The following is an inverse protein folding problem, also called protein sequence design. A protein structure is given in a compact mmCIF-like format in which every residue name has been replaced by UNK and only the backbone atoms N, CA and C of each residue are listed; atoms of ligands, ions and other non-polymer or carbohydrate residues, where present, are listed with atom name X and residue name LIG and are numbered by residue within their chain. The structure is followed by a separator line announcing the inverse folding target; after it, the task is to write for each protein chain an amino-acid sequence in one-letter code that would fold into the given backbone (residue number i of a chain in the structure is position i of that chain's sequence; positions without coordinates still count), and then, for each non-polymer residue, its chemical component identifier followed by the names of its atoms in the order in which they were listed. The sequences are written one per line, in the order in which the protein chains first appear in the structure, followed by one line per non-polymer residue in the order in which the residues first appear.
data_IF_188021533105
#
_entry.id   IF_188021533105
#
_cell.length_a   1.000
_cell.length_b   1.000
_cell.length_c   1.000
_cell.angle_alpha   90.00
_cell.angle_beta   90.00
_cell.angle_gamma   90.00
#
_symmetry.space_group_name_H-M   'P 1'
#
loop_
_entity.id
_entity.type
_entity.pdbx_description
1 polymer ?
#
# COMPACT_ATOMS: atom_id res chain seq x y z
N UNK A 1 24.36 6.09 -59.91
CA UNK A 1 24.13 4.48 -59.58
C UNK A 1 25.42 4.47 -59.46
N UNK A 2 26.72 4.19 -58.90
CA UNK A 2 27.38 3.82 -58.95
C UNK A 2 27.78 2.41 -59.48
N UNK A 3 28.29 2.14 -61.04
CA UNK A 3 27.76 -0.01 -61.03
C UNK A 3 28.80 -0.63 -60.41
N UNK A 4 28.03 -1.99 -60.11
CA UNK A 4 28.71 -3.12 -59.25
C UNK A 4 30.02 -3.95 -59.40
N UNK A 5 30.74 -3.35 -60.53
CA UNK A 5 31.89 -3.92 -61.08
C UNK A 5 32.75 -3.31 -61.94
N UNK A 6 32.83 -1.93 -61.71
CA UNK A 6 33.95 -0.99 -62.10
C UNK A 6 35.31 -0.79 -60.91
N UNK A 7 36.16 -0.95 -61.55
CA UNK A 7 37.42 -1.15 -60.61
C UNK A 7 37.69 0.10 -60.15
N UNK A 8 36.91 1.37 -60.21
CA UNK A 8 36.92 2.82 -59.11
C UNK A 8 35.75 2.98 -58.49
N UNK A 9 36.35 1.54 -57.31
CA UNK A 9 35.36 2.09 -56.08
C UNK A 9 35.67 3.19 -55.03
N UNK A 10 35.57 4.52 -55.37
CA UNK A 10 35.45 5.38 -54.31
C UNK A 10 34.68 5.11 -52.93
N UNK A 11 35.41 5.21 -51.85
CA UNK A 11 35.63 5.00 -50.87
C UNK A 11 34.07 6.00 -50.05
N UNK A 12 33.06 5.59 -49.79
CA UNK A 12 32.23 6.59 -49.31
C UNK A 12 32.32 6.68 -47.91
N UNK A 13 32.25 8.09 -47.60
CA UNK A 13 32.13 7.78 -45.65
C UNK A 13 30.73 7.73 -45.34
N UNK A 14 30.61 6.98 -44.21
CA UNK A 14 30.13 6.47 -43.65
C UNK A 14 29.61 6.77 -41.79
N UNK A 15 28.76 6.96 -41.36
CA UNK A 15 29.03 6.67 -39.85
C UNK A 15 28.86 5.19 -39.72
N UNK A 16 29.29 5.13 -38.20
CA UNK A 16 30.03 3.99 -37.37
C UNK A 16 29.10 3.26 -37.20
N UNK A 17 28.35 2.41 -37.90
CA UNK A 17 27.25 1.03 -37.45
C UNK A 17 27.47 0.40 -36.65
N UNK A 18 29.24 -0.38 -36.49
CA UNK A 18 29.20 -1.60 -35.73
C UNK A 18 28.69 -1.52 -34.21
N UNK A 19 28.94 -0.02 -33.40
CA UNK A 19 28.37 -0.18 -32.06
C UNK A 19 26.97 -0.23 -32.27
N UNK A 20 26.17 0.20 -32.97
CA UNK A 20 24.75 0.29 -32.87
C UNK A 20 24.14 -0.99 -33.23
N UNK A 21 24.83 -1.89 -34.12
CA UNK A 21 24.38 -3.29 -34.71
C UNK A 21 24.86 -3.91 -33.77
N UNK A 22 25.85 -4.05 -33.03
CA UNK A 22 26.24 -5.11 -31.84
C UNK A 22 25.58 -4.85 -30.89
N UNK A 23 24.84 -3.48 -30.34
CA UNK A 23 23.66 -3.04 -29.51
C UNK A 23 22.14 -4.01 -29.89
N UNK A 24 22.05 -3.59 -31.13
CA UNK A 24 20.98 -4.08 -31.32
C UNK A 24 20.94 -5.38 -31.74
N UNK A 25 22.06 -6.47 -31.41
CA UNK A 25 22.15 -8.10 -31.80
C UNK A 25 21.80 -8.14 -30.35
N UNK A 26 22.90 -7.71 -29.13
CA UNK A 26 22.69 -7.90 -27.57
C UNK A 26 21.36 -8.07 -27.26
N UNK A 27 20.50 -6.51 -27.35
CA UNK A 27 19.22 -6.26 -27.32
C UNK A 27 18.47 -7.38 -27.93
N UNK A 28 18.51 -7.94 -29.10
CA UNK A 28 17.87 -8.78 -29.54
C UNK A 28 17.79 -10.27 -28.77
N UNK A 29 19.15 -10.55 -28.82
CA UNK A 29 19.23 -11.81 -28.08
C UNK A 29 18.73 -11.81 -26.70
N UNK A 30 18.99 -10.76 -26.02
CA UNK A 30 18.47 -10.57 -24.43
C UNK A 30 17.24 -11.10 -24.25
N UNK A 31 16.70 -9.62 -24.91
CA UNK A 31 15.26 -9.71 -24.82
C UNK A 31 14.57 -10.33 -25.54
N UNK A 32 14.68 -10.83 -26.96
CA UNK A 32 13.52 -11.37 -27.54
C UNK A 32 14.26 -13.01 -27.38
N UNK A 33 15.23 -13.37 -27.72
CA UNK A 33 15.48 -14.97 -28.06
C UNK A 33 15.44 -15.41 -26.18
N UNK A 34 15.83 -14.63 -25.47
CA UNK A 34 15.77 -15.23 -23.33
C UNK A 34 14.70 -14.76 -23.20
N UNK A 35 14.03 -13.63 -23.15
CA UNK A 35 13.16 -13.43 -22.15
C UNK A 35 11.99 -13.50 -23.38
N UNK A 36 11.39 -13.00 -24.21
CA UNK A 36 9.89 -12.96 -24.80
C UNK A 36 9.62 -13.97 -25.45
N UNK A 37 10.31 -14.85 -25.96
CA UNK A 37 10.05 -15.83 -26.68
C UNK A 37 9.67 -17.52 -26.16
N UNK A 38 10.78 -17.61 -24.74
CA UNK A 38 10.40 -18.58 -23.85
C UNK A 38 8.95 -18.44 -23.04
N UNK A 39 8.74 -17.14 -23.07
CA UNK A 39 7.48 -16.83 -22.22
C UNK A 39 6.09 -17.29 -23.04
N UNK A 40 6.15 -16.42 -24.76
CA UNK A 40 5.24 -16.93 -25.45
C UNK A 40 4.95 -18.25 -26.03
N UNK A 41 6.12 -18.69 -25.81
CA UNK A 41 5.60 -20.67 -26.35
C UNK A 41 5.12 -21.07 -25.31
N UNK A 42 5.80 -21.15 -23.86
CA UNK A 42 5.32 -21.39 -22.65
C UNK A 42 3.92 -21.13 -22.91
N UNK A 43 3.66 -20.05 -22.82
CA UNK A 43 1.97 -19.45 -22.82
C UNK A 43 0.76 -19.92 -23.93
N UNK A 44 1.76 -20.33 -25.31
CA UNK A 44 1.76 -21.14 -26.40
C UNK A 44 0.64 -22.62 -25.62
N UNK A 45 2.17 -22.92 -25.21
CA UNK A 45 1.92 -24.49 -25.20
C UNK A 45 0.64 -24.45 -23.91
N UNK A 46 0.61 -23.48 -22.61
CA UNK A 46 -0.42 -23.95 -22.13
C UNK A 46 -1.84 -23.88 -22.47
N UNK A 47 -1.44 -22.92 -23.37
CA UNK A 47 -2.78 -22.89 -24.00
C UNK A 47 -3.57 -23.98 -24.94
N UNK A 48 -2.36 -24.58 -25.43
CA UNK A 48 -2.99 -25.27 -26.55
C UNK A 48 -3.23 -26.91 -25.67
N UNK A 49 -2.19 -26.95 -24.49
CA UNK A 49 -2.66 -28.37 -24.01
C UNK A 49 -4.17 -28.25 -23.06
N UNK A 50 -4.09 -27.05 -22.28
CA UNK A 50 -5.25 -27.11 -21.27
C UNK A 50 -6.60 -26.02 -21.57
N UNK A 51 -6.62 -25.13 -22.76
CA UNK A 51 -7.36 -24.59 -22.88
C UNK A 51 -8.33 -24.12 -22.08
N UNK A 52 -9.50 -23.12 -22.24
CA UNK A 52 -9.96 -22.40 -21.61
C UNK A 52 -10.97 -22.87 -20.98
N UNK A 53 -10.99 -22.95 -19.71
CA UNK A 53 -12.11 -23.55 -18.87
C UNK A 53 -13.72 -23.62 -19.16
N UNK A 54 -14.33 -24.16 -19.33
CA UNK A 54 -15.85 -23.82 -19.35
C UNK A 54 -16.90 -23.47 -18.13
N UNK A 55 -17.54 -22.38 -18.14
CA UNK A 55 -18.40 -22.09 -16.68
C UNK A 55 -18.88 -23.25 -16.33
N UNK A 56 -19.34 -23.65 -15.56
CA UNK A 56 -19.84 -24.25 -14.48
C UNK A 56 -20.76 -23.81 -13.57
N UNK A 57 -21.83 -24.55 -13.56
CA UNK A 57 -23.03 -23.96 -12.11
C UNK A 57 -22.15 -24.38 -11.07
N UNK A 58 -22.36 -23.79 -9.60
CA UNK A 58 -21.11 -23.85 -8.46
C UNK A 58 -22.20 -25.06 -7.81
N UNK A 59 -20.80 -26.02 -7.73
CA UNK A 59 -22.04 -27.26 -6.98
C UNK A 59 -22.95 -27.17 -5.52
N UNK A 60 -23.95 -27.78 -5.86
CA UNK A 60 -24.84 -26.84 -4.45
C UNK A 60 -24.37 -27.98 -3.56
N UNK A 61 -24.07 -29.30 -3.56
CA UNK A 61 -23.48 -30.62 -2.46
C UNK A 61 -22.28 -30.36 -2.57
N UNK A 62 -21.08 -30.08 -1.64
CA UNK A 62 -19.57 -30.43 -1.69
C UNK A 62 -18.77 -29.33 -1.27
N UNK A 63 -17.80 -29.74 -0.83
CA UNK A 63 -16.77 -28.66 -0.62
C UNK A 63 -16.84 -26.91 -0.93
N UNK A 64 -16.78 -26.15 -0.21
CA UNK A 64 -16.70 -24.89 -1.20
C UNK A 64 -15.82 -24.55 -2.06
N UNK A 65 -16.04 -24.09 -3.35
CA UNK A 65 -14.48 -23.65 -4.39
C UNK A 65 -13.36 -22.99 -3.90
N UNK A 66 -12.02 -23.32 -4.19
CA UNK A 66 -11.68 -22.56 -3.94
C UNK A 66 -11.35 -21.20 -4.79
N UNK A 67 -10.83 -19.98 -4.27
CA UNK A 67 -10.95 -18.33 -4.96
C UNK A 67 -10.32 -19.13 -6.30
N UNK A 68 -9.30 -19.48 -6.19
CA UNK A 68 -8.38 -19.58 -7.69
C UNK A 68 -9.56 -20.13 -8.78
N UNK A 69 -10.32 -21.14 -8.63
CA UNK A 69 -10.90 -22.13 -8.99
C UNK A 69 -11.29 -20.89 -10.38
N UNK A 70 -12.25 -19.75 -9.89
CA UNK A 70 -12.91 -18.84 -10.91
C UNK A 70 -12.17 -18.24 -11.70
N UNK A 71 -11.30 -18.46 -11.83
CA UNK A 71 -10.01 -17.97 -13.60
C UNK A 71 -10.25 -18.96 -14.42
N UNK A 72 -10.84 -18.81 -15.97
CA UNK A 72 -10.73 -18.89 -16.75
C UNK A 72 -9.69 -19.61 -17.75
N UNK A 73 -8.63 -18.93 -17.03
CA UNK A 73 -7.99 -20.45 -17.83
C UNK A 73 -6.96 -20.37 -16.49
N UNK A 74 -6.05 -21.64 -16.69
CA UNK A 74 -5.04 -21.93 -15.94
C UNK A 74 -3.85 -21.57 -15.17
N UNK A 75 -3.29 -20.71 -16.46
CA UNK A 75 -2.43 -19.53 -16.02
C UNK A 75 -2.95 -18.82 -14.89
N UNK A 76 -3.67 -18.06 -15.10
CA UNK A 76 -5.05 -17.05 -14.01
C UNK A 76 -4.97 -18.18 -13.14
N UNK A 77 -5.84 -19.57 -13.05
CA UNK A 77 -5.69 -20.38 -11.60
C UNK A 77 -4.36 -20.35 -10.85
N UNK A 78 -3.25 -20.34 -11.53
CA UNK A 78 -2.14 -20.95 -10.81
C UNK A 78 -1.43 -19.13 -10.30
N UNK A 79 -1.63 -18.32 -11.33
CA UNK A 79 -1.27 -16.64 -10.86
C UNK A 79 -1.81 -16.24 -9.44
N UNK A 80 -3.26 -16.85 -9.52
CA UNK A 80 -3.96 -16.73 -8.31
C UNK A 80 -4.15 -17.16 -7.04
N UNK A 81 -3.54 -18.31 -7.12
CA UNK A 81 -3.14 -19.81 -6.09
C UNK A 81 -1.97 -19.02 -5.26
N UNK A 82 -0.59 -19.07 -6.00
CA UNK A 82 0.83 -18.72 -5.53
C UNK A 82 1.09 -17.20 -5.83
N UNK A 83 0.25 -15.99 -6.49
CA UNK A 83 0.88 -14.80 -6.65
C UNK A 83 -0.13 -13.73 -5.64
N UNK A 84 -1.48 -14.18 -5.59
CA UNK A 84 -2.59 -13.55 -5.26
C UNK A 84 -3.06 -14.09 -3.95
N UNK A 85 -3.16 -13.04 -2.82
CA UNK A 85 -4.51 -13.34 -1.85
C UNK A 85 -5.72 -13.94 -2.36
N UNK A 86 -6.57 -14.12 -1.44
CA UNK A 86 -7.60 -14.58 -2.18
C UNK A 86 -8.88 -13.48 -1.76
N UNK A 87 -9.71 -13.18 -2.68
CA UNK A 87 -10.32 -11.89 -2.47
C UNK A 87 -11.23 -11.79 -1.44
N UNK A 88 -11.55 -12.93 -0.70
CA UNK A 88 -12.38 -12.94 0.59
C UNK A 88 -11.37 -12.07 1.92
N UNK A 89 -10.07 -12.93 1.99
CA UNK A 89 -8.93 -12.42 2.71
C UNK A 89 -8.88 -11.14 2.63
N UNK A 90 -8.61 -10.43 1.43
CA UNK A 90 -8.60 -9.03 0.85
C UNK A 90 -9.50 -8.10 1.41
N UNK A 91 -10.60 -8.47 1.25
CA UNK A 91 -11.83 -8.25 1.73
C UNK A 91 -11.95 -7.91 3.47
N UNK A 92 -11.81 -8.93 4.13
CA UNK A 92 -11.78 -9.16 5.60
C UNK A 92 -11.04 -8.39 6.08
N UNK A 93 -9.29 -8.70 5.61
CA UNK A 93 -8.53 -7.31 5.80
C UNK A 93 -8.75 -5.99 5.85
N UNK A 94 -9.59 -5.69 4.65
CA UNK A 94 -9.44 -4.25 4.67
C UNK A 94 -10.99 -3.96 5.53
N UNK A 95 -11.93 -4.97 5.79
CA UNK A 95 -12.94 -4.43 6.93
C UNK A 95 -12.27 -4.16 8.21
N UNK A 96 -11.38 -5.08 8.94
CA UNK A 96 -10.37 -5.14 10.06
C UNK A 96 -9.50 -3.46 10.30
N UNK A 97 -9.06 -3.54 9.18
CA UNK A 97 -8.80 -2.16 9.16
C UNK A 97 -9.68 -1.20 9.01
N UNK A 98 -10.46 -0.67 8.18
CA UNK A 98 -11.35 -0.01 8.81
C UNK A 98 -12.22 0.38 9.96
N UNK A 99 -12.23 -1.10 10.47
CA UNK A 99 -13.03 -1.13 11.76
C UNK A 99 -11.63 -0.65 12.95
N UNK A 100 -10.52 -0.92 12.96
CA UNK A 100 -9.45 -0.37 13.95
C UNK A 100 -9.27 1.13 13.77
N UNK A 101 -9.23 1.75 12.56
CA UNK A 101 -9.26 2.94 12.01
C UNK A 101 -10.32 3.88 12.42
N UNK A 102 -11.79 3.18 12.65
CA UNK A 102 -12.68 4.23 13.03
C UNK A 102 -12.96 3.97 14.64
N UNK A 103 -12.75 2.88 15.28
CA UNK A 103 -12.25 2.79 16.97
C UNK A 103 -11.35 3.97 17.26
N UNK A 104 -10.15 4.11 16.76
CA UNK A 104 -8.78 5.08 16.96
C UNK A 104 -9.75 6.70 16.41
N UNK A 105 -10.37 6.61 15.68
CA UNK A 105 -10.95 7.88 15.41
C UNK A 105 -12.16 8.83 16.44
N UNK A 106 -12.72 7.63 16.41
CA UNK A 106 -13.55 7.45 18.03
C UNK A 106 -13.38 8.39 19.05
N UNK A 107 -11.67 7.38 19.60
CA UNK A 107 -11.13 7.90 20.31
C UNK A 107 -10.22 9.18 20.67
N UNK A 108 -9.73 9.39 19.21
CA UNK A 108 -9.54 11.18 19.30
C UNK A 108 -10.52 11.73 19.28
N UNK A 109 -11.62 11.52 18.87
CA UNK A 109 -12.73 12.68 18.85
C UNK A 109 -13.35 12.86 20.45
N UNK A 110 -13.59 12.05 21.64
CA UNK A 110 -13.13 11.47 22.79
C UNK A 110 -12.39 12.32 23.38
N UNK A 111 -11.16 12.25 23.53
CA UNK A 111 -9.63 12.80 24.14
C UNK A 111 -9.78 14.13 23.77
N UNK A 112 -10.23 14.33 22.76
CA UNK A 112 -10.29 16.36 22.17
C UNK A 112 -11.46 16.70 23.11
N UNK A 113 -12.39 16.20 23.16
CA UNK A 113 -13.51 16.28 23.94
C UNK A 113 -13.34 16.61 25.29
N UNK A 114 -12.49 15.47 26.04
CA UNK A 114 -11.99 15.70 27.39
C UNK A 114 -10.34 16.26 27.54
N UNK A 115 -10.12 16.78 26.43
CA UNK A 115 -9.17 17.86 27.08
C UNK A 115 -9.98 19.27 27.01
N UNK A 116 -10.82 19.68 26.13
CA UNK A 116 -11.56 20.69 26.29
C UNK A 116 -12.17 21.37 27.25
N UNK A 117 -12.53 19.80 27.63
CA UNK A 117 -13.94 20.36 29.08
C UNK A 117 -12.90 20.11 30.14
N UNK A 118 -11.92 19.82 30.32
CA UNK A 118 -10.81 19.60 31.24
C UNK A 118 -10.31 20.91 31.66
N UNK A 119 -9.90 21.85 30.60
CA UNK A 119 -9.33 23.14 30.05
C UNK A 119 -10.69 24.12 30.64
N UNK A 120 -11.85 23.83 30.23
CA UNK A 120 -13.16 24.70 30.76
C UNK A 120 -13.30 24.59 32.72
N UNK A 121 -13.31 23.21 32.97
CA UNK A 121 -14.09 22.93 33.68
C UNK A 121 -12.97 22.73 35.32
N UNK A 122 -11.79 22.83 35.07
CA UNK A 122 -10.19 22.35 36.05
C UNK A 122 -10.26 21.50 37.40
N UNK A 123 -11.88 20.97 36.74
CA UNK A 123 -12.46 20.06 37.82
C UNK A 123 -11.67 18.36 38.09
N UNK A 124 -10.72 18.14 36.84
CA UNK A 124 -10.05 16.89 36.50
C UNK A 124 -8.56 16.91 37.08
N UNK A 125 -8.20 15.79 37.60
CA UNK A 125 -6.78 15.30 37.93
C UNK A 125 -6.42 15.00 36.84
N UNK A 126 -5.61 16.05 35.21
CA UNK A 126 -5.37 15.95 34.78
C UNK A 126 -3.79 15.77 34.74
N UNK A 127 -3.10 15.07 33.24
CA UNK A 127 -1.84 14.64 33.65
C UNK A 127 -0.55 15.64 34.18
N UNK A 128 -1.13 17.29 33.98
CA UNK A 128 -0.03 18.54 34.58
C UNK A 128 -0.68 18.41 36.15
N UNK A 129 -1.24 18.02 37.08
CA UNK A 129 -2.01 17.92 38.64
C UNK A 129 -0.74 17.83 38.88
N UNK A 130 -0.25 19.00 39.87
CA UNK A 130 0.84 18.90 41.20
C UNK A 130 -0.26 18.74 42.17
N UNK A 131 0.04 17.51 43.03
CA UNK A 131 -0.42 17.66 44.27
C UNK A 131 -0.51 18.47 45.26
N UNK A 132 -0.66 19.43 45.27
CA UNK A 132 -1.19 20.33 46.60
C UNK A 132 -1.50 19.96 47.57
N UNK A 133 -0.66 19.98 49.24
CA UNK A 133 -1.30 19.61 50.19
C UNK A 133 -2.22 20.23 50.38
N UNK A 134 -3.27 19.26 51.05
CA UNK A 134 -4.69 20.16 51.47
C UNK A 134 -4.55 21.47 52.86
N UNK A 135 -3.23 21.50 53.23
CA UNK A 135 -2.78 22.59 54.27
C UNK A 135 -2.43 23.28 53.72
N UNK A 136 -1.52 23.36 52.37
CA UNK A 136 -0.74 24.53 52.09
C UNK A 136 -2.63 25.05 50.74
N UNK A 137 -3.11 24.38 50.51
CA UNK A 137 -4.55 25.06 49.96
C UNK A 137 -5.44 25.62 50.99
N UNK A 138 -5.38 25.23 52.32
CA UNK A 138 -6.31 26.00 53.45
C UNK A 138 -5.26 26.88 53.82
N UNK A 139 -4.16 26.95 54.06
CA UNK A 139 -3.39 28.64 54.26
C UNK A 139 -3.59 29.06 52.90
N UNK A 140 -3.35 29.13 51.97
CA UNK A 140 -3.40 29.94 50.64
C UNK A 140 -5.11 30.50 50.73
N UNK A 141 -6.14 29.91 51.05
CA UNK A 141 -7.42 30.57 51.62
C UNK A 141 -7.02 31.31 52.59
N UNK A 142 -6.69 30.80 53.64
CA UNK A 142 -6.60 32.23 54.93
C UNK A 142 -5.50 33.07 54.73
N UNK A 143 -4.66 33.07 53.58
CA UNK A 143 -3.69 34.15 53.38
C UNK A 143 -5.09 35.06 52.66
N UNK A 144 -5.45 34.76 51.24
CA UNK A 144 -6.75 35.58 50.77
C UNK A 144 -7.79 36.55 51.74
N UNK A 145 -8.25 35.23 52.23
CA UNK A 145 -9.32 36.40 52.85
C UNK A 145 -8.58 36.94 54.13
N UNK A 146 -7.41 36.81 54.74
CA UNK A 146 -6.67 38.11 55.29
C UNK A 146 -6.25 39.26 54.72
N UNK A 147 -5.59 39.06 53.46
CA UNK A 147 -5.31 39.87 52.56
C UNK A 147 -6.82 40.84 52.28
N UNK A 148 -8.12 40.13 51.78
CA UNK A 148 -9.06 40.78 51.50
C UNK A 148 -9.79 41.84 52.65
N UNK A 149 -9.36 41.36 53.98
CA UNK A 149 -9.88 42.24 55.22
C UNK A 149 -8.77 43.51 55.72
N UNK A 150 -7.88 43.52 55.00
CA UNK A 150 -6.71 44.13 55.17
C UNK A 150 -7.32 45.77 54.54
N UNK A 151 -7.13 46.96 55.84
CA UNK A 151 -7.94 47.62 55.22
C UNK A 151 -6.52 48.50 54.32
N UNK A 152 -7.18 48.92 52.76
CA UNK A 152 -5.95 49.59 52.03
C UNK A 152 -5.26 50.86 52.66
N UNK A 153 -3.85 50.42 53.61
CA UNK A 153 -3.25 51.92 54.06
C UNK A 153 -2.03 52.00 53.28
N UNK A 154 -2.53 52.46 52.27
CA UNK A 154 -2.11 53.67 51.68
C UNK A 154 -2.67 54.71 51.49
#
# INVERSE_FOLDING_TARGET
LPARFSSDRVFYRRPSVLYFNRCKDIAHFYVVCLGIMPVVLLLGFIHVVYGPCELQDLPTDGSAVHYWQFERTKLKQWAAKYLCPSDIEQYERNLAYFEKANILSRWRKIEQRVEHLQGERWDYKAWWYEPVSAVWTDYGKWAAERMKHQPSEF
#
